data_IF_139101454999
#
_entry.id   IF_139101454999
#
_cell.length_a   1.000
_cell.length_b   1.000
_cell.length_c   1.000
_cell.angle_alpha   90.00
_cell.angle_beta   90.00
_cell.angle_gamma   90.00
#
_symmetry.space_group_name_H-M   'P 1'
#
loop_
_entity.id
_entity.type
_entity.pdbx_description
1 polymer ?
#
# COMPACT_ATOMS: atom_id res chain seq x y z
N UNK A 1 -11.83 -5.13 10.26
CA UNK A 1 -13.19 -4.71 10.81
C UNK A 1 -14.09 -5.87 10.29
N UNK A 2 -15.15 -5.62 11.44
CA UNK A 2 -16.78 -6.10 11.20
C UNK A 2 -17.50 -5.18 10.58
N UNK A 3 -17.84 -5.24 9.32
CA UNK A 3 -19.18 -4.48 8.81
C UNK A 3 -20.19 -5.52 9.32
N UNK A 4 -21.23 -4.55 10.44
CA UNK A 4 -22.38 -5.20 10.64
C UNK A 4 -23.68 -5.32 9.02
N UNK A 5 -23.51 -4.46 8.40
CA UNK A 5 -24.40 -4.42 7.39
C UNK A 5 -23.60 -4.69 6.10
N UNK A 6 -23.42 -5.92 5.98
CA UNK A 6 -22.32 -6.34 5.05
C UNK A 6 -22.98 -6.80 3.94
N UNK A 7 -22.65 -7.64 2.80
CA UNK A 7 -23.51 -8.35 1.48
C UNK A 7 -24.88 -9.04 1.76
N UNK A 8 -25.66 -8.71 1.49
CA UNK A 8 -27.16 -9.20 1.65
C UNK A 8 -27.68 -9.19 3.23
N UNK A 9 -26.83 -8.19 3.96
CA UNK A 9 -27.25 -7.46 4.88
C UNK A 9 -26.83 -8.76 6.15
N UNK A 10 -25.66 -9.13 6.05
CA UNK A 10 -24.68 -10.25 7.04
C UNK A 10 -23.59 -9.55 7.42
N UNK A 11 -23.64 -9.45 8.62
CA UNK A 11 -22.45 -9.63 9.26
C UNK A 11 -20.64 -10.17 8.54
N UNK A 12 -19.92 -9.18 7.99
CA UNK A 12 -18.87 -9.50 7.27
C UNK A 12 -17.24 -8.94 8.03
N UNK A 13 -16.60 -10.25 8.49
CA UNK A 13 -15.06 -9.96 9.53
C UNK A 13 -14.45 -10.30 8.34
N UNK A 14 -13.30 -9.19 8.26
CA UNK A 14 -12.04 -8.65 7.51
C UNK A 14 -10.81 -8.11 7.66
N UNK A 15 -9.94 -8.83 7.33
CA UNK A 15 -8.64 -8.58 7.94
C UNK A 15 -7.68 -7.96 6.62
N UNK A 16 -6.79 -7.57 6.25
CA UNK A 16 -5.86 -7.02 5.30
C UNK A 16 -6.54 -5.45 4.61
N UNK A 17 -5.63 -4.12 5.49
CA UNK A 17 -5.90 -3.23 5.18
C UNK A 17 -6.06 -2.93 3.24
N UNK A 18 -5.31 -3.94 2.65
CA UNK A 18 -5.58 -3.01 1.41
C UNK A 18 -7.16 -3.79 1.06
N UNK A 19 -7.42 -5.30 1.30
CA UNK A 19 -8.47 -5.45 0.88
C UNK A 19 -10.09 -4.86 1.96
N UNK A 20 -9.47 -4.48 3.05
CA UNK A 20 -10.83 -3.30 3.71
C UNK A 20 -10.54 -2.41 2.92
N UNK A 21 -10.16 -1.58 2.19
CA UNK A 21 -10.07 -0.16 1.16
C UNK A 21 -10.97 -0.56 -0.19
N UNK A 22 -10.37 -2.08 -0.62
CA UNK A 22 -10.87 -2.14 -1.61
C UNK A 22 -12.61 -2.04 -1.52
N UNK A 23 -13.67 -2.88 -0.56
CA UNK A 23 -14.37 -3.29 0.21
C UNK A 23 -15.16 -2.22 0.53
N UNK A 24 -14.42 -0.94 0.63
CA UNK A 24 -15.03 0.09 1.13
C UNK A 24 -15.11 1.05 0.70
N UNK A 25 -14.52 1.53 -0.73
CA UNK A 25 -14.71 1.92 -2.01
C UNK A 25 -15.69 0.87 -2.66
N UNK A 26 -16.19 -0.05 -2.53
CA UNK A 26 -16.86 -0.83 -3.20
C UNK A 26 -18.81 -0.34 -2.82
N UNK A 27 -18.27 -1.22 -1.36
CA UNK A 27 -19.67 -0.32 -0.70
C UNK A 27 -20.75 0.86 -0.66
N UNK A 28 -19.71 1.94 -1.04
CA UNK A 28 -19.72 3.19 -1.09
C UNK A 28 -20.07 4.19 -2.18
N UNK A 29 -18.93 3.16 -3.43
CA UNK A 29 -19.53 3.68 -4.53
C UNK A 29 -18.32 5.42 -4.57
N UNK A 30 -17.16 5.43 -3.22
CA UNK A 30 -16.29 6.48 -3.59
C UNK A 30 -14.53 6.01 -3.75
N UNK A 31 -14.06 6.56 -3.90
CA UNK A 31 -12.29 6.98 -3.64
C UNK A 31 -11.99 5.62 -5.06
N UNK A 32 -12.58 4.81 -5.59
CA UNK A 32 -12.37 4.03 -6.97
C UNK A 32 -13.23 4.70 -8.29
N UNK A 33 -12.49 4.52 -9.36
CA UNK A 33 -12.76 5.18 -10.54
C UNK A 33 -13.78 3.81 -10.83
N UNK A 34 -15.02 4.74 -11.80
CA UNK A 34 -15.92 3.30 -12.34
C UNK A 34 -15.33 3.16 -13.38
N UNK A 35 -14.51 3.33 -13.82
CA UNK A 35 -14.34 2.92 -15.70
C UNK A 35 -13.44 1.77 -14.85
N UNK A 36 -14.10 0.84 -15.84
CA UNK A 36 -12.99 -0.62 -15.29
C UNK A 36 -11.76 -0.76 -15.59
N UNK A 37 -10.68 -0.08 -16.61
CA UNK A 37 -9.79 -0.05 -16.76
C UNK A 37 -8.92 1.02 -15.90
N UNK A 38 -9.27 1.87 -15.14
CA UNK A 38 -9.29 3.15 -14.46
C UNK A 38 -9.41 1.77 -12.50
N UNK A 39 -10.45 1.42 -12.81
CA UNK A 39 -10.38 0.34 -11.79
C UNK A 39 -9.09 -0.69 -10.90
N UNK A 40 -8.86 -1.28 -12.44
CA UNK A 40 -7.51 -1.80 -12.66
C UNK A 40 -6.41 -1.35 -12.17
N UNK A 41 -6.26 -0.42 -12.56
CA UNK A 41 -5.24 0.19 -12.63
C UNK A 41 -5.01 0.69 -11.22
N UNK A 42 -6.06 1.38 -10.19
CA UNK A 42 -6.22 1.61 -8.78
C UNK A 42 -5.82 0.52 -8.18
N UNK A 43 -6.34 -0.54 -8.46
CA UNK A 43 -6.18 -1.84 -7.74
C UNK A 43 -4.59 -2.47 -7.77
N UNK A 44 -4.13 -1.66 -8.62
CA UNK A 44 -2.76 -2.27 -9.24
C UNK A 44 -1.86 -1.21 -8.21
N UNK A 45 -2.02 0.08 -8.30
CA UNK A 45 -1.50 0.74 -6.86
C UNK A 45 -1.16 0.39 -5.76
N UNK A 46 -2.57 -0.09 -5.53
CA UNK A 46 -3.02 -0.58 -3.86
C UNK A 46 -1.87 -1.84 -3.86
N UNK A 47 -2.04 -3.02 -4.64
CA UNK A 47 -1.26 -3.96 -4.30
C UNK A 47 0.71 -3.51 -4.60
N UNK A 48 0.77 -2.47 -5.55
CA UNK A 48 1.94 -1.89 -5.16
C UNK A 48 2.25 -1.68 -3.92
N UNK A 49 1.44 -0.85 -3.20
CA UNK A 49 1.96 -0.65 -1.69
C UNK A 49 1.93 -1.56 -0.97
N UNK A 50 0.76 -2.32 -0.61
CA UNK A 50 0.76 -3.55 -0.35
C UNK A 50 1.73 -4.69 0.12
N UNK A 51 2.36 -4.99 -1.34
CA UNK A 51 3.86 -5.84 -1.38
C UNK A 51 5.36 -5.19 -1.40
N UNK A 52 5.51 -3.93 -2.15
CA UNK A 52 6.76 -3.12 -1.74
C UNK A 52 6.33 -2.27 -0.90
N UNK A 53 5.88 -1.18 -0.80
CA UNK A 53 6.16 -0.16 -0.13
C UNK A 53 5.85 -0.41 1.88
N UNK A 54 5.34 -0.68 2.01
CA UNK A 54 4.88 -1.16 3.27
C UNK A 54 5.62 -2.14 3.84
N UNK A 55 5.99 -3.29 3.16
CA UNK A 55 6.82 -4.41 3.65
C UNK A 55 8.49 -3.50 3.41
N UNK A 56 8.81 -3.20 2.46
CA UNK A 56 10.27 -2.69 2.16
C UNK A 56 10.67 -1.27 3.33
N UNK A 57 9.71 -0.77 3.43
CA UNK A 57 9.88 0.94 4.49
C UNK A 57 9.69 0.00 5.86
N UNK A 58 9.07 -0.94 6.11
CA UNK A 58 9.03 -1.70 7.43
C UNK A 58 10.21 -2.17 7.49
N UNK A 59 10.80 -2.68 6.47
CA UNK A 59 11.94 -3.26 7.19
C UNK A 59 13.77 -2.04 7.45
N UNK A 60 13.35 -1.10 6.45
CA UNK A 60 14.03 0.17 6.80
C UNK A 60 13.77 0.45 8.44
N UNK A 61 13.03 0.72 8.46
CA UNK A 61 11.95 0.78 10.15
C UNK A 61 12.84 0.36 10.91
N UNK A 62 12.82 -1.00 10.49
CA UNK A 62 13.31 -2.20 12.36
C UNK A 62 15.06 -1.78 11.75
N UNK A 63 15.87 -1.94 10.64
CA UNK A 63 17.06 -1.81 10.79
C UNK A 63 18.06 -0.52 10.86
N UNK A 64 17.47 0.81 10.54
CA UNK A 64 17.55 1.86 11.27
C UNK A 64 16.99 2.35 12.35
N UNK A 65 16.01 2.07 13.12
CA UNK A 65 15.19 2.60 14.04
C UNK A 65 14.98 1.88 15.49
N UNK A 66 14.49 0.39 15.32
CA UNK A 66 14.61 -0.61 15.93
C UNK A 66 15.75 -1.37 16.38
N UNK A 67 15.39 -2.72 16.71
CA UNK A 67 16.97 -3.62 17.00
C UNK A 67 17.31 -3.79 16.52
N UNK A 68 16.78 -4.04 14.91
CA UNK A 68 18.04 -4.07 13.85
C UNK A 68 19.04 -2.87 13.76
N UNK A 69 18.52 -1.69 14.32
CA UNK A 69 20.11 -1.01 14.13
C UNK A 69 20.98 -0.71 15.61
N UNK A 70 21.12 -1.71 16.24
CA UNK A 70 22.06 -2.68 17.33
C UNK A 70 22.81 -3.60 16.51
N UNK A 71 22.71 -3.95 14.69
CA UNK A 71 23.75 -4.84 14.32
C UNK A 71 24.68 -4.09 13.95
N UNK A 72 25.66 -4.26 13.81
CA UNK A 72 27.04 -4.17 13.70
C UNK A 72 27.04 -4.11 11.91
N UNK A 73 26.55 -5.05 11.64
CA UNK A 73 26.51 -5.11 9.77
C UNK A 73 25.28 -4.56 9.62
N UNK A 74 25.90 -3.58 8.65
CA UNK A 74 24.61 -2.48 8.14
C UNK A 74 24.23 -2.86 6.58
N UNK A 75 24.93 -4.10 6.09
CA UNK A 75 25.02 -4.29 4.68
C UNK A 75 23.03 -4.64 4.23
N UNK A 76 22.03 -5.30 5.35
CA UNK A 76 20.80 -5.39 5.74
C UNK A 76 20.30 -3.67 5.31
N UNK A 77 20.45 -3.16 6.73
CA UNK A 77 20.31 -1.77 6.48
C UNK A 77 20.30 -0.83 4.81
N UNK A 78 21.46 -1.07 4.13
CA UNK A 78 21.94 -0.29 2.79
C UNK A 78 21.01 -1.13 1.65
N UNK A 79 20.23 -2.55 1.86
CA UNK A 79 19.92 -2.90 1.06
C UNK A 79 18.45 -2.62 0.75
N UNK A 80 17.54 -2.49 1.75
CA UNK A 80 16.33 -2.23 2.61
C UNK A 80 16.25 -0.34 2.05
N UNK A 81 17.15 0.32 2.18
CA UNK A 81 17.59 1.71 1.55
C UNK A 81 17.46 2.12 0.64
N UNK A 82 18.22 1.51 -0.04
CA UNK A 82 18.44 1.37 -1.82
C UNK A 82 17.04 0.37 -2.36
N UNK A 83 16.82 -0.01 -2.06
CA UNK A 83 15.46 -0.34 -2.50
C UNK A 83 13.96 0.46 -2.20
N UNK A 84 13.97 0.85 -0.80
CA UNK A 84 13.15 1.94 -0.86
C UNK A 84 13.49 3.17 -1.50
N UNK A 85 14.40 3.67 -1.94
CA UNK A 85 15.30 5.12 -2.97
C UNK A 85 14.38 4.53 -3.90
N UNK A 86 14.58 3.15 -4.80
CA UNK A 86 13.89 2.82 -5.74
C UNK A 86 12.79 2.93 -5.73
N UNK A 87 11.86 2.10 -4.96
CA UNK A 87 10.07 2.45 -4.92
C UNK A 87 9.69 3.88 -4.77
N UNK A 88 10.57 5.08 -4.14
CA UNK A 88 9.84 6.76 -4.26
C UNK A 88 10.18 6.53 -5.54
N UNK A 89 11.20 6.75 -6.00
CA UNK A 89 11.78 6.64 -7.45
C UNK A 89 10.56 6.49 -8.71
N UNK A 90 9.76 5.38 -8.33
CA UNK A 90 8.90 4.91 -9.31
C UNK A 90 7.43 5.97 -8.53
N UNK A 91 7.13 6.11 -7.68
CA UNK A 91 6.10 6.94 -6.82
C UNK A 91 6.21 8.46 -7.43
N UNK A 92 7.95 9.08 -7.36
CA UNK A 92 8.29 9.84 -8.41
C UNK A 92 7.87 10.44 -9.48
N UNK A 93 7.99 9.60 -10.41
CA UNK A 93 7.80 9.40 -11.89
C UNK A 93 6.53 9.37 -12.07
N UNK A 94 5.48 8.17 -11.55
CA UNK A 94 4.43 8.19 -11.31
C UNK A 94 3.53 9.52 -11.37
N UNK A 95 3.60 10.26 -10.29
CA UNK A 95 3.18 11.84 -9.71
C UNK A 95 3.73 12.61 -10.38
N UNK A 96 4.54 12.66 -11.42
CA UNK A 96 5.16 13.39 -11.84
C UNK A 96 3.99 14.48 -13.02
N UNK A 97 3.58 15.47 -13.20
CA UNK A 97 2.60 16.34 -13.25
C UNK A 97 1.00 15.65 -13.14
N UNK A 98 0.65 14.67 -11.80
CA UNK A 98 0.00 14.39 -11.30
C UNK A 98 -0.79 15.24 -10.21
N UNK A 99 -1.60 15.22 -9.46
CA UNK A 99 -2.25 15.70 -8.48
C UNK A 99 -2.53 14.35 -7.26
N UNK A 100 -2.81 13.48 -8.12
CA UNK A 100 -2.81 12.03 -7.19
C UNK A 100 -2.19 11.12 -8.11
N UNK A 101 -2.16 9.41 -7.42
CA UNK A 101 -1.69 8.35 -8.29
C UNK A 101 -2.47 8.38 -9.42
N UNK A 102 -4.11 8.21 -9.16
CA UNK A 102 -5.03 7.72 -9.97
C UNK A 102 -5.69 9.36 -11.03
N UNK A 103 -4.57 10.41 -11.02
CA UNK A 103 -4.67 11.70 -11.78
C UNK A 103 -4.48 13.09 -10.36
#
# INVERSE_FOLDING_TARGET
>A
IIDPDGPGGQPLPLFESGAILVYLAEKTGQFVPSDPVERWETIQWVFFQMAAVGPMFGQVGFFYKFEGREFADKRPLEHYVRETKRLLGILDARLDGRRWIMG
#
